data_IF_183869293473
#
_entry.id   IF_183869293473
#
_cell.length_a   1.000
_cell.length_b   1.000
_cell.length_c   1.000
_cell.angle_alpha   90.00
_cell.angle_beta   90.00
_cell.angle_gamma   90.00
#
_symmetry.space_group_name_H-M   'P 1'
#
loop_
_entity.id
_entity.type
_entity.pdbx_description
1 polymer ?
#
# COMPACT_ATOMS: atom_id res chain seq x y z
N UNK A 1 19.45 26.16 -7.73
CA UNK A 1 18.22 25.66 -7.51
C UNK A 1 17.98 26.62 -5.96
N UNK A 2 16.66 26.77 -5.96
CA UNK A 2 16.32 27.45 -4.45
C UNK A 2 16.18 26.83 -3.50
N UNK A 3 15.87 26.59 -2.25
CA UNK A 3 14.99 26.24 -0.83
C UNK A 3 14.03 25.91 -1.24
N UNK A 4 13.05 26.72 -1.66
CA UNK A 4 11.82 26.44 -2.03
C UNK A 4 11.38 25.41 -2.93
N UNK A 5 12.19 25.42 -4.21
CA UNK A 5 11.85 24.10 -5.22
C UNK A 5 12.13 22.61 -4.31
N UNK A 6 12.95 22.87 -3.63
CA UNK A 6 13.88 22.07 -3.32
C UNK A 6 12.55 21.40 -1.49
N UNK A 7 12.05 21.96 -1.47
CA UNK A 7 10.81 22.09 -0.44
C UNK A 7 9.78 21.17 -0.63
N UNK A 8 9.16 21.93 -2.03
CA UNK A 8 8.04 21.37 -2.77
C UNK A 8 8.68 20.26 -3.67
N UNK A 9 9.76 20.05 -4.00
CA UNK A 9 9.55 18.96 -5.07
C UNK A 9 9.63 17.71 -3.50
N UNK A 10 10.16 17.70 -2.38
CA UNK A 10 10.13 16.78 -1.74
C UNK A 10 8.87 16.80 -1.08
N UNK A 11 8.29 17.62 -0.78
CA UNK A 11 6.74 17.74 -0.64
C UNK A 11 5.91 16.69 -1.92
N UNK A 12 6.03 17.18 -3.13
CA UNK A 12 5.37 16.15 -4.40
C UNK A 12 6.09 14.82 -4.40
N UNK A 13 7.19 14.72 -3.82
CA UNK A 13 7.83 13.34 -3.82
C UNK A 13 6.71 12.37 -2.77
N UNK A 14 6.59 12.90 -1.60
CA UNK A 14 5.60 12.40 -0.65
C UNK A 14 4.40 12.31 -1.08
N UNK A 15 3.52 13.08 -1.55
CA UNK A 15 2.28 12.88 -1.94
C UNK A 15 2.10 11.71 -2.93
N UNK A 16 3.19 11.88 -3.80
CA UNK A 16 2.84 11.05 -5.11
C UNK A 16 3.18 9.27 -4.55
N UNK A 17 4.12 9.57 -3.36
CA UNK A 17 4.33 8.11 -2.59
C UNK A 17 2.98 7.24 -1.81
N UNK A 18 2.61 8.63 -1.41
CA UNK A 18 1.36 8.42 -0.85
C UNK A 18 0.01 7.45 -1.50
N UNK A 19 0.02 8.04 -2.70
CA UNK A 19 -1.14 7.94 -3.85
C UNK A 19 -0.63 6.54 -4.18
N UNK A 20 0.57 5.65 -4.36
CA UNK A 20 0.57 4.60 -5.14
C UNK A 20 0.42 3.85 -3.64
N UNK A 21 1.19 4.02 -2.12
CA UNK A 21 0.45 3.43 -1.46
C UNK A 21 -1.20 3.30 -1.13
N UNK A 22 -1.68 4.61 -1.41
CA UNK A 22 -3.06 4.27 -0.90
C UNK A 22 -3.79 3.51 -2.31
N UNK A 23 -3.29 3.06 -3.20
CA UNK A 23 -3.51 2.45 -4.55
C UNK A 23 -3.10 1.16 -4.11
N UNK A 24 -2.91 0.58 -2.84
CA UNK A 24 -2.92 -0.69 -2.27
C UNK A 24 -1.39 -1.34 -3.25
N UNK A 25 -0.58 -0.26 -3.84
CA UNK A 25 0.79 -0.68 -4.37
C UNK A 25 1.77 -1.32 -3.17
N UNK A 26 2.37 -2.21 -3.15
CA UNK A 26 3.17 -2.66 -1.76
C UNK A 26 4.43 -2.73 -2.51
N UNK A 27 4.61 -3.16 -3.53
CA UNK A 27 6.07 -3.20 -4.26
C UNK A 27 6.18 -2.43 -5.27
N UNK A 28 7.08 -1.51 -5.20
CA UNK A 28 7.54 -0.53 -6.42
C UNK A 28 8.50 -0.08 -5.17
N UNK A 29 9.25 0.48 -6.02
CA UNK A 29 10.35 1.74 -5.75
C UNK A 29 10.17 2.91 -6.26
N UNK A 30 10.53 4.11 -5.73
CA UNK A 30 10.44 5.10 -6.14
C UNK A 30 11.97 6.06 -5.74
N UNK A 31 12.50 6.27 -7.12
CA UNK A 31 13.98 6.87 -6.86
C UNK A 31 13.85 8.34 -7.62
N UNK A 32 14.74 8.99 -7.36
CA UNK A 32 14.77 10.64 -7.84
C UNK A 32 16.24 10.26 -8.57
N UNK A 33 16.01 11.23 -9.81
CA UNK A 33 17.17 10.71 -10.24
C UNK A 33 18.34 12.47 -10.50
N UNK A 34 19.43 12.75 -11.28
CA UNK A 34 20.10 13.86 -10.59
C UNK A 34 19.59 14.84 -11.70
N UNK A 35 18.48 14.68 -12.89
CA UNK A 35 17.75 16.00 -13.57
C UNK A 35 16.00 16.06 -12.59
N UNK A 36 16.12 15.75 -11.40
CA UNK A 36 14.81 15.81 -10.22
C UNK A 36 13.47 14.89 -11.34
N UNK A 37 13.94 14.37 -11.80
CA UNK A 37 13.02 12.96 -12.79
C UNK A 37 12.82 11.94 -11.47
N UNK A 38 11.10 11.74 -11.46
CA UNK A 38 10.47 10.70 -10.42
C UNK A 38 10.61 9.42 -10.86
N UNK A 39 11.67 8.32 -10.90
CA UNK A 39 11.38 7.06 -11.16
C UNK A 39 10.54 6.26 -10.61
N UNK A 40 9.19 5.73 -11.15
CA UNK A 40 8.72 4.97 -10.12
C UNK A 40 9.01 3.24 -11.00
N UNK A 41 9.28 2.33 -10.40
CA UNK A 41 9.37 1.22 -10.82
C UNK A 41 8.24 -0.53 -9.92
N UNK A 42 7.78 -0.66 -10.60
CA UNK A 42 6.75 -1.13 -10.03
C UNK A 42 6.76 -2.90 -11.09
N UNK A 43 7.45 -3.78 -9.82
CA UNK A 43 7.30 -5.20 -10.33
C UNK A 43 6.30 -6.17 -10.71
N UNK A 44 5.92 -6.50 -11.72
CA UNK A 44 5.05 -7.70 -11.81
C UNK A 44 3.74 -7.64 -12.50
N UNK A 45 3.58 -6.12 -13.09
CA UNK A 45 2.56 -5.63 -14.00
C UNK A 45 3.13 -6.33 -15.35
N UNK A 46 2.52 -7.15 -15.90
CA UNK A 46 1.99 -7.71 -17.08
C UNK A 46 1.57 -7.11 -18.23
N UNK A 47 2.82 -6.54 -19.23
CA UNK A 47 2.46 -5.25 -20.22
C UNK A 47 2.17 -6.25 -21.36
N UNK A 48 1.88 -7.38 -21.21
CA UNK A 48 1.28 -8.03 -22.42
C UNK A 48 -0.26 -8.12 -21.96
N UNK A 49 -0.70 -7.96 -21.16
CA UNK A 49 -2.19 -8.06 -20.83
C UNK A 49 -2.60 -6.36 -20.97
N UNK A 50 -3.23 -5.72 -21.97
CA UNK A 50 -3.70 -4.87 -22.18
C UNK A 50 -4.47 -3.87 -21.19
N UNK A 51 -5.56 -4.50 -19.87
CA UNK A 51 -5.32 -3.90 -18.80
C UNK A 51 -4.77 -3.47 -18.02
N UNK A 52 -3.93 -3.94 -17.53
CA UNK A 52 -2.60 -4.09 -16.84
C UNK A 52 -1.71 -2.63 -17.65
N UNK A 53 -1.21 -2.50 -18.89
CA UNK A 53 -0.72 -1.49 -19.29
C UNK A 53 -1.68 -0.18 -18.68
N UNK A 54 -2.84 -0.38 -19.75
CA UNK A 54 -3.96 0.70 -19.01
C UNK A 54 -4.45 1.34 -17.77
N UNK A 55 -3.93 0.43 -16.86
CA UNK A 55 -3.92 0.70 -15.67
C UNK A 55 -3.01 1.71 -15.14
N UNK A 56 -1.73 0.89 -15.39
CA UNK A 56 -0.29 1.47 -15.12
C UNK A 56 -0.02 2.92 -15.83
N UNK A 57 -0.56 2.90 -17.22
CA UNK A 57 -0.65 4.66 -17.60
C UNK A 57 -1.80 5.80 -16.85
N UNK A 58 -2.52 4.61 -16.17
CA UNK A 58 -4.10 5.85 -15.54
C UNK A 58 -3.14 6.29 -14.38
N UNK A 59 -2.40 5.13 -13.80
CA UNK A 59 -1.90 5.75 -12.61
C UNK A 59 -0.83 6.62 -12.52
N UNK A 60 0.04 6.12 -13.37
CA UNK A 60 1.21 7.68 -13.67
C UNK A 60 0.94 8.78 -13.88
N UNK A 61 -0.59 8.58 -14.61
CA UNK A 61 -0.73 9.79 -15.30
C UNK A 61 -1.57 11.09 -13.96
N UNK A 62 -2.77 9.86 -13.68
CA UNK A 62 -3.72 10.84 -12.78
C UNK A 62 -2.90 11.10 -11.33
N UNK A 63 -1.86 10.17 -11.39
CA UNK A 63 -0.97 10.54 -9.51
C UNK A 63 0.11 11.53 -9.69
N UNK A 64 0.47 12.16 -11.54
CA UNK A 64 1.20 13.15 -11.78
C UNK A 64 0.34 14.01 -11.11
N UNK A 65 -1.00 14.24 -11.30
CA UNK A 65 -1.88 15.32 -11.53
C UNK A 65 -1.66 16.70 -9.93
N UNK A 66 -1.08 18.11 -10.31
CA UNK A 66 -1.02 18.56 -9.23
C UNK A 66 -2.33 19.90 -9.11
N UNK A 67 -2.39 20.59 -8.13
CA UNK A 67 -3.25 21.18 -7.71
C UNK A 67 -5.03 20.71 -6.52
N UNK A 68 -5.47 21.33 -6.12
CA UNK A 68 -6.79 21.09 -5.19
C UNK A 68 -7.80 20.58 -5.85
N UNK A 69 -8.64 20.17 -5.24
CA UNK A 69 -9.81 19.42 -5.95
C UNK A 69 -10.97 20.78 -6.42
N UNK A 70 -11.47 21.21 -7.31
CA UNK A 70 -12.70 22.00 -7.60
C UNK A 70 -13.90 20.92 -7.86
N UNK A 71 -14.89 21.44 -7.51
CA UNK A 71 -16.42 20.95 -8.25
C UNK A 71 -17.01 22.03 -8.88
N UNK A 72 -17.35 22.19 -10.22
CA UNK A 72 -17.84 23.45 -10.92
C UNK A 72 -18.35 23.21 -12.13
N UNK A 73 -19.52 23.83 -12.34
CA UNK A 73 -20.16 23.74 -13.74
C UNK A 73 -19.94 23.79 -15.19
N UNK A 74 -17.93 24.35 -15.10
CA UNK A 74 -17.23 24.43 -16.07
C UNK A 74 -16.83 23.81 -16.33
N UNK A 75 -17.13 22.85 -17.62
CA UNK A 75 -16.06 21.93 -18.46
C UNK A 75 -14.97 21.31 -18.86
N UNK A 76 -14.54 22.50 -18.30
CA UNK A 76 -12.82 22.59 -18.05
C UNK A 76 -12.33 23.31 -17.18
N UNK A 77 -11.29 23.20 -16.52
CA UNK A 77 -10.85 23.33 -14.86
C UNK A 77 -10.78 25.39 -15.47
N UNK A 78 -10.23 25.76 -16.46
CA UNK A 78 -10.12 27.28 -16.52
C UNK A 78 -11.35 27.68 -17.11
N UNK A 79 -12.46 27.40 -17.06
CA UNK A 79 -13.75 27.52 -17.82
C UNK A 79 -14.38 28.49 -16.68
N UNK A 80 -14.99 29.75 -17.56
CA UNK A 80 -15.57 30.11 -16.70
C UNK A 80 -16.78 29.74 -15.89
N UNK A 81 -17.16 29.33 -14.44
CA UNK A 81 -17.99 28.53 -13.55
C UNK A 81 -18.96 29.42 -13.10
N UNK A 82 -20.16 29.28 -12.91
CA UNK A 82 -21.51 29.84 -12.74
C UNK A 82 -20.88 29.62 -11.57
N UNK A 83 -20.74 28.47 -10.67
CA UNK A 83 -21.06 27.90 -9.34
C UNK A 83 -19.71 27.04 -9.23
N UNK A 84 -19.25 27.42 -8.26
CA UNK A 84 -17.94 26.66 -7.75
C UNK A 84 -18.01 26.50 -6.45
N UNK A 85 -17.39 24.73 -5.90
CA UNK A 85 -17.06 24.67 -4.58
C UNK A 85 -15.50 23.70 -4.14
N UNK A 86 -14.52 24.75 -3.42
CA UNK A 86 -13.66 23.75 -3.30
C UNK A 86 -13.38 22.54 -2.67
N UNK A 87 -12.85 21.94 -2.78
CA UNK A 87 -12.78 20.19 -2.64
C UNK A 87 -11.52 20.08 -1.13
N UNK A 88 -11.71 20.99 -0.55
CA UNK A 88 -11.09 20.78 0.87
C UNK A 88 -11.20 20.41 1.76
N UNK A 89 -10.11 19.74 2.67
CA UNK A 89 -10.86 18.62 4.02
C UNK A 89 -12.41 19.64 4.72
N UNK A 90 -12.55 20.67 4.67
CA UNK A 90 -13.36 21.45 5.40
C UNK A 90 -15.21 20.74 4.42
N UNK A 91 -15.16 20.60 3.41
CA UNK A 91 -15.94 20.43 3.14
C UNK A 91 -15.75 18.73 1.83
N UNK A 92 -14.78 17.93 1.90
CA UNK A 92 -15.11 16.56 1.42
C UNK A 92 -14.48 15.72 2.95
N UNK A 93 -14.86 14.84 3.56
CA UNK A 93 -14.58 13.83 4.48
C UNK A 93 -13.45 13.13 3.91
N UNK A 94 -13.87 12.27 3.01
CA UNK A 94 -13.16 11.27 2.48
C UNK A 94 -13.42 10.84 0.85
N UNK A 95 -13.31 10.57 0.12
CA UNK A 95 -13.06 10.17 -1.30
C UNK A 95 -13.02 8.13 -1.10
N UNK A 96 -13.88 7.58 -1.94
CA UNK A 96 -13.89 5.82 -2.25
C UNK A 96 -14.09 5.46 -3.09
N UNK A 97 -13.89 4.17 -3.15
CA UNK A 97 -14.86 3.31 -4.12
C UNK A 97 -15.98 2.42 -3.52
N UNK A 98 -17.00 1.98 -4.31
CA UNK A 98 -18.19 1.28 -3.88
C UNK A 98 -18.33 0.71 -5.57
N UNK A 99 -18.98 -0.84 -5.28
CA UNK A 99 -19.16 -2.04 -6.24
C UNK A 99 -21.02 -1.22 -6.87
N UNK A 100 -21.18 -0.60 -7.41
CA UNK A 100 -22.25 -0.31 -8.08
C UNK A 100 -23.49 -1.52 -8.90
N UNK A 101 -22.85 -2.87 -8.72
CA UNK A 101 -23.46 -3.82 -8.98
C UNK A 101 -23.17 -3.97 -10.96
N UNK A 102 -24.02 -3.99 -11.75
CA UNK A 102 -24.09 -4.20 -12.95
C UNK A 102 -23.58 -2.66 -13.74
N UNK A 103 -23.78 -1.82 -12.71
CA UNK A 103 -23.12 -0.20 -13.66
C UNK A 103 -21.52 -0.15 -12.83
N UNK A 104 -20.36 -1.21 -12.84
CA UNK A 104 -19.22 -1.42 -12.63
C UNK A 104 -19.03 -1.00 -11.27
N UNK A 105 -18.40 -0.27 -11.50
CA UNK A 105 -17.82 0.82 -9.56
C UNK A 105 -18.12 2.11 -9.85
N UNK A 106 -18.55 2.70 -8.77
CA UNK A 106 -18.47 4.14 -8.92
C UNK A 106 -17.26 5.04 -7.61
N UNK A 107 -17.04 5.81 -7.86
CA UNK A 107 -15.86 7.05 -6.84
C UNK A 107 -16.97 7.48 -5.88
N UNK A 108 -17.30 7.69 -4.60
CA UNK A 108 -17.98 8.08 -3.51
C UNK A 108 -17.20 9.34 -3.06
N UNK A 109 -17.88 10.19 -3.09
CA UNK A 109 -17.59 11.31 -2.22
C UNK A 109 -18.15 11.43 -1.36
N UNK A 110 -17.50 11.47 -0.05
CA UNK A 110 -18.59 11.71 1.44
C UNK A 110 -18.21 13.23 1.41
N UNK A 111 -18.97 14.03 2.10
CA UNK A 111 -19.02 15.39 2.11
C UNK A 111 -19.05 15.63 3.67
N UNK A 112 -18.75 17.15 4.33
CA UNK A 112 -19.06 17.17 5.47
C UNK A 112 -20.34 17.79 5.42
N UNK A 113 -20.83 18.36 6.79
CA UNK A 113 -21.73 18.96 6.82
C UNK A 113 -21.89 20.57 6.35
N UNK A 114 -20.76 21.23 6.03
CA UNK A 114 -20.64 22.12 5.43
C UNK A 114 -19.84 22.15 3.98
N UNK A 115 -19.70 21.27 3.28
CA UNK A 115 -19.69 20.63 1.95
C UNK A 115 -21.32 20.27 1.50
N UNK A 116 -21.93 19.39 2.48
CA UNK A 116 -23.59 19.45 2.25
C UNK A 116 -24.01 20.68 2.03
N UNK A 117 -23.70 21.63 2.41
CA UNK A 117 -24.33 23.31 2.22
C UNK A 117 -23.86 23.97 1.07
N UNK A 118 -22.70 23.58 0.99
CA UNK A 118 -21.83 24.16 -0.22
C UNK A 118 -22.35 23.79 -1.71
N UNK A 119 -22.57 22.32 -1.55
CA UNK A 119 -22.78 21.58 -2.72
C UNK A 119 -24.50 22.05 -2.89
N UNK A 120 -24.83 21.75 -1.84
CA UNK A 120 -26.75 22.33 -2.24
C UNK A 120 -26.87 23.40 -2.88
N UNK A 121 -26.01 24.63 -2.40
CA UNK A 121 -25.98 26.11 -2.59
C UNK A 121 -25.41 26.23 -4.10
N UNK A 122 -24.15 25.77 -4.66
CA UNK A 122 -23.78 25.40 -5.93
C UNK A 122 -25.11 25.12 -7.01
N UNK A 123 -25.40 23.49 -6.57
CA UNK A 123 -26.36 22.90 -7.37
C UNK A 123 -27.63 23.70 -7.38
N UNK A 124 -27.81 24.44 -6.55
CA UNK A 124 -29.52 25.21 -6.85
C UNK A 124 -28.99 26.25 -7.77
N UNK A 125 -27.78 26.98 -7.42
CA UNK A 125 -27.36 28.18 -8.53
C UNK A 125 -27.33 27.57 -9.69
N UNK A 126 -26.94 26.45 -9.95
CA UNK A 126 -26.57 25.87 -11.11
C UNK A 126 -27.81 25.37 -11.97
N UNK A 127 -28.78 24.99 -11.18
CA UNK A 127 -30.23 24.59 -11.63
C UNK A 127 -31.12 25.74 -11.96
N UNK A 128 -30.82 26.91 -11.19
CA UNK A 128 -31.64 28.84 -11.66
C UNK A 128 -30.78 29.06 -12.88
N UNK A 129 -29.32 28.77 -13.17
CA UNK A 129 -29.30 29.54 -14.46
C UNK A 129 -29.44 28.03 -15.87
N UNK A 130 -29.86 27.39 -15.68
CA UNK A 130 -30.23 26.47 -16.52
C UNK A 130 -31.23 26.46 -17.06
N UNK A 131 -31.42 26.36 -18.60
CA UNK A 131 -33.17 27.16 -19.51
C UNK A 131 -33.45 25.50 -18.91
N UNK A 132 -34.74 25.35 -18.53
CA UNK A 132 -35.02 24.06 -18.19
C UNK A 132 -35.92 22.87 -18.88
N UNK A 133 -34.75 22.35 -19.45
CA UNK A 133 -35.06 21.62 -20.64
C UNK A 133 -33.32 20.86 -20.61
N UNK A 134 -32.31 20.80 -20.29
CA UNK A 134 -31.18 20.05 -20.10
C UNK A 134 -30.49 20.38 -18.43
N UNK A 135 -30.34 19.05 -18.10
CA UNK A 135 -29.96 18.62 -16.68
C UNK A 135 -28.55 19.21 -17.01
N UNK A 136 -28.40 19.92 -15.76
CA UNK A 136 -26.82 20.62 -15.21
C UNK A 136 -25.80 19.15 -14.89
N UNK A 137 -24.89 19.55 -15.44
CA UNK A 137 -23.35 18.67 -15.44
C UNK A 137 -22.43 19.39 -14.15
N UNK A 138 -22.34 18.50 -13.14
CA UNK A 138 -20.89 19.15 -12.32
C UNK A 138 -19.87 18.43 -12.85
N UNK A 139 -18.66 19.15 -12.69
CA UNK A 139 -17.35 18.27 -12.96
C UNK A 139 -16.58 18.81 -11.56
N UNK A 140 -15.72 17.34 -11.46
CA UNK A 140 -14.40 17.60 -10.19
C UNK A 140 -13.88 17.65 -11.23
N UNK A 141 -12.49 18.71 -10.94
CA UNK A 141 -11.30 18.86 -11.31
C UNK A 141 -10.30 18.75 -10.53
N UNK A 142 -9.12 18.23 -10.77
CA UNK A 142 -8.00 18.19 -9.78
C UNK A 142 -6.68 19.46 -10.77
N UNK A 143 -6.73 20.17 -9.97
CA UNK A 143 -5.82 21.27 -10.73
C UNK A 143 -6.63 21.71 -12.41
N UNK A 144 -5.73 21.67 -13.56
CA UNK A 144 -6.12 21.77 -14.57
C UNK A 144 -6.62 20.65 -15.21
N UNK A 145 -6.70 19.80 -14.63
CA UNK A 145 -7.53 18.23 -15.19
C UNK A 145 -8.94 18.11 -14.91
N UNK A 146 -9.80 18.08 -15.68
CA UNK A 146 -11.11 17.69 -15.26
C UNK A 146 -11.15 15.86 -15.27
N UNK A 147 -11.48 15.46 -14.10
CA UNK A 147 -11.60 13.97 -13.31
C UNK A 147 -12.94 13.07 -13.76
N UNK A 148 -13.63 13.67 -13.34
CA UNK A 148 -15.31 13.06 -12.88
C UNK A 148 -16.34 14.41 -13.84
N UNK A 149 -16.83 13.91 -14.38
CA UNK A 149 -18.42 14.29 -14.28
C UNK A 149 -19.90 13.72 -14.59
N UNK A 150 -20.93 14.44 -13.78
CA UNK A 150 -22.16 13.78 -12.96
C UNK A 150 -22.95 14.78 -13.33
N UNK A 151 -24.17 14.30 -14.09
CA UNK A 151 -25.74 14.95 -14.26
C UNK A 151 -26.51 15.14 -13.10
N UNK A 152 -26.60 16.69 -13.00
CA UNK A 152 -27.47 17.23 -11.42
C UNK A 152 -28.70 17.41 -12.03
N UNK A 153 -30.09 16.40 -11.29
CA UNK A 153 -31.62 17.31 -11.71
C UNK A 153 -31.97 17.92 -10.46
N UNK A 154 -31.81 19.48 -10.74
CA UNK A 154 -31.92 20.30 -9.28
C UNK A 154 -31.23 20.56 -7.98
N UNK A 155 -31.96 21.00 -7.28
CA UNK A 155 -31.25 21.26 -6.07
C UNK A 155 -30.65 19.69 -5.39
N UNK A 156 -29.81 19.59 -4.76
CA UNK A 156 -28.78 18.05 -4.24
C UNK A 156 -29.12 18.48 -3.06
N UNK A 157 -29.71 18.11 -2.02
CA UNK A 157 -29.02 17.46 -0.76
C UNK A 157 -28.95 16.47 -0.10
N UNK A 158 -27.87 16.14 -0.71
CA UNK A 158 -26.72 14.76 -0.03
C UNK A 158 -25.27 15.20 0.20
N UNK A 159 -25.08 14.45 1.61
CA UNK A 159 -24.15 13.88 2.24
C UNK A 159 -22.82 13.15 1.59
N UNK A 160 -23.84 12.74 0.42
CA UNK A 160 -22.12 11.67 -0.13
C UNK A 160 -23.10 11.66 -2.23
N UNK A 161 -21.77 11.60 -2.63
CA UNK A 161 -21.96 12.10 -3.96
C UNK A 161 -21.41 10.49 -5.08
N UNK A 162 -22.59 9.69 -5.50
CA UNK A 162 -22.03 8.53 -6.06
C UNK A 162 -21.75 8.62 -8.12
N UNK A 163 -20.62 8.78 -8.14
CA UNK A 163 -20.39 8.98 -9.89
C UNK A 163 -19.51 7.60 -10.31
N UNK A 164 -20.64 7.05 -11.04
CA UNK A 164 -20.39 5.39 -11.52
C UNK A 164 -19.72 5.63 -13.15
N UNK A 165 -19.70 4.04 -13.00
CA UNK A 165 -19.58 3.93 -14.93
C UNK A 165 -18.05 3.78 -14.62
N UNK A 166 -17.30 3.10 -14.35
CA UNK A 166 -15.82 2.75 -14.25
C UNK A 166 -15.77 1.40 -13.51
N UNK A 167 -14.40 1.15 -14.18
CA UNK A 167 -13.56 -0.02 -13.67
C UNK A 167 -13.33 -0.08 -12.09
N UNK A 168 -13.30 -1.57 -11.67
CA UNK A 168 -12.40 -1.06 -10.31
C UNK A 168 -11.50 -0.52 -10.37
N UNK A 169 -10.13 -0.80 -11.30
CA UNK A 169 -9.01 0.09 -11.23
C UNK A 169 -9.21 1.46 -11.48
N UNK A 170 -9.85 1.92 -12.49
CA UNK A 170 -10.33 3.36 -12.75
C UNK A 170 -11.32 3.87 -11.37
N UNK A 171 -11.84 3.36 -10.93
CA UNK A 171 -12.57 4.01 -9.90
C UNK A 171 -11.38 3.80 -8.96
N UNK A 172 -10.52 3.22 -8.60
CA UNK A 172 -9.45 3.47 -7.24
C UNK A 172 -8.32 4.45 -7.93
N UNK A 173 -7.99 4.62 -9.39
CA UNK A 173 -7.10 5.25 -9.54
C UNK A 173 -7.48 6.68 -9.01
N UNK A 174 -8.84 7.19 -9.51
CA UNK A 174 -9.28 8.92 -9.39
C UNK A 174 -10.17 9.07 -7.74
N UNK A 175 -10.13 7.35 -7.58
CA UNK A 175 -11.01 7.80 -5.82
C UNK A 175 -9.48 8.45 -4.86
N UNK A 176 -7.75 7.34 -4.81
CA UNK A 176 -7.24 7.89 -4.42
C UNK A 176 -6.59 8.97 -4.66
N UNK A 177 -6.74 9.72 -5.62
CA UNK A 177 -5.90 11.07 -6.41
C UNK A 177 -6.80 12.06 -5.43
N UNK A 178 -8.33 11.90 -5.77
CA UNK A 178 -9.32 12.80 -5.47
C UNK A 178 -9.27 12.75 -3.58
N UNK A 179 -9.03 11.70 -2.95
CA UNK A 179 -8.88 11.60 -1.41
C UNK A 179 -7.17 11.96 -0.92
N UNK A 180 -6.02 11.88 -1.75
CA UNK A 180 -5.28 12.63 -1.95
C UNK A 180 -5.06 13.94 -1.52
N UNK A 181 -5.98 14.41 -2.64
CA UNK A 181 -5.73 16.03 -2.68
C UNK A 181 -6.75 16.89 -1.52
N UNK A 182 -7.13 16.22 -0.75
CA UNK A 182 -8.34 16.11 0.57
C UNK A 182 -7.57 17.75 1.44
N UNK A 183 -6.22 17.14 1.86
CA UNK A 183 -5.50 17.88 2.52
C UNK A 183 -4.12 18.88 1.83
N UNK A 184 -4.55 20.05 2.25
CA UNK A 184 -3.65 20.79 1.60
C UNK A 184 -1.87 20.58 2.16
N UNK A 185 -1.47 19.58 2.84
CA UNK A 185 -0.54 18.96 2.88
C UNK A 185 0.19 18.01 1.81
N UNK A 186 -1.07 17.31 1.28
CA UNK A 186 -1.07 16.09 0.42
C UNK A 186 -0.79 16.35 -1.45
N UNK A 187 -1.77 18.30 -1.22
CA UNK A 187 -1.42 18.85 -2.98
C UNK A 187 0.06 19.31 -3.44
N UNK A 188 0.28 18.62 -4.75
CA UNK A 188 1.41 19.29 -5.39
C UNK A 188 0.97 20.63 -6.02
N UNK A 189 1.90 21.57 -6.07
CA UNK A 189 1.94 22.30 -6.23
C UNK A 189 2.95 22.66 -7.49
N UNK A 190 3.83 21.47 -7.22
CA UNK A 190 4.64 21.64 -8.62
C UNK A 190 4.22 21.03 -10.10
N UNK A 191 3.95 21.43 -11.67
CA UNK A 191 3.39 21.16 -12.55
C UNK A 191 4.62 19.84 -12.87
N UNK A 192 4.15 18.54 -13.63
CA UNK A 192 4.83 17.76 -14.12
C UNK A 192 4.79 17.35 -15.72
N UNK A 193 5.94 17.30 -16.15
CA UNK A 193 6.00 17.16 -17.86
C UNK A 193 5.02 15.94 -18.02
N UNK A 194 4.66 15.46 -19.12
CA UNK A 194 3.84 14.18 -19.52
C UNK A 194 4.45 12.68 -19.34
N UNK A 195 3.55 12.15 -18.05
CA UNK A 195 4.68 10.94 -17.50
C UNK A 195 4.98 10.42 -18.60
N UNK A 196 6.02 9.29 -19.16
CA UNK A 196 6.08 8.56 -19.55
C UNK A 196 6.29 6.60 -19.05
N UNK A 197 5.43 5.96 -19.67
CA UNK A 197 5.68 4.35 -19.38
C UNK A 197 5.85 3.27 -20.22
N UNK A 198 6.80 3.13 -19.62
CA UNK A 198 7.32 1.54 -20.64
C UNK A 198 7.43 -0.27 -19.57
N UNK A 199 7.62 -1.06 -20.52
CA UNK A 199 7.59 -2.09 -19.62
C UNK A 199 9.53 -1.99 -19.98
N UNK A 200 9.63 -2.81 -19.30
CA UNK A 200 10.84 -3.18 -18.99
C UNK A 200 11.09 -4.56 -19.06
N UNK A 201 12.16 -5.89 -19.69
CA UNK A 201 12.05 -7.22 -18.90
C UNK A 201 12.88 -7.17 -18.05
N UNK A 202 12.73 -8.51 -17.08
CA UNK A 202 12.65 -8.62 -15.71
C UNK A 202 14.84 -9.06 -15.63
N UNK A 203 15.37 -8.12 -15.11
CA UNK A 203 16.71 -8.34 -15.05
C UNK A 203 17.07 -9.59 -14.88
N UNK A 204 16.31 -10.45 -13.75
CA UNK A 204 17.16 -11.67 -13.17
C UNK A 204 16.36 -13.07 -14.05
N UNK A 205 15.80 -12.45 -15.28
CA UNK A 205 14.96 -13.15 -15.99
C UNK A 205 13.43 -13.67 -15.61
N UNK A 206 12.70 -14.42 -16.57
CA UNK A 206 11.03 -14.80 -16.11
C UNK A 206 10.78 -15.82 -15.03
N UNK A 207 11.70 -16.78 -15.31
CA UNK A 207 11.55 -17.89 -14.02
C UNK A 207 12.57 -17.04 -12.73
N UNK A 208 12.90 -16.34 -12.62
CA UNK A 208 13.68 -15.45 -11.34
C UNK A 208 12.46 -16.28 -10.11
N UNK A 209 10.98 -15.73 -9.97
CA UNK A 209 10.49 -15.88 -8.69
C UNK A 209 10.60 -17.31 -8.13
N UNK A 210 10.62 -18.54 -9.25
CA UNK A 210 10.59 -20.21 -9.18
C UNK A 210 11.52 -20.60 -8.98
N UNK A 211 12.90 -19.61 -9.33
CA UNK A 211 14.34 -20.26 -8.95
C UNK A 211 14.63 -19.62 -7.41
N UNK A 212 14.05 -18.08 -7.12
CA UNK A 212 14.50 -18.42 -6.12
C UNK A 212 13.24 -18.73 -4.62
N UNK A 213 12.13 -19.24 -5.26
CA UNK A 213 11.75 -20.48 -4.47
C UNK A 213 12.03 -21.95 -4.28
N UNK A 214 12.67 -22.23 -4.81
CA UNK A 214 13.37 -23.63 -5.27
C UNK A 214 14.90 -22.88 -4.74
N UNK A 215 15.48 -22.35 -4.01
CA UNK A 215 16.46 -21.91 -3.19
C UNK A 215 15.87 -21.54 -1.90
N UNK A 216 14.92 -21.44 -1.24
CA UNK A 216 14.55 -20.87 -0.54
C UNK A 216 13.70 -22.43 0.35
N UNK A 217 13.12 -23.38 -0.62
CA UNK A 217 13.06 -24.64 -0.42
C UNK A 217 14.04 -25.53 0.31
N UNK A 218 15.07 -25.32 -0.41
CA UNK A 218 16.26 -26.12 -0.08
C UNK A 218 17.25 -25.74 1.25
N UNK A 219 17.00 -24.27 1.68
CA UNK A 219 17.87 -23.65 2.11
C UNK A 219 16.74 -24.47 3.87
N UNK A 220 15.29 -24.27 3.30
CA UNK A 220 14.47 -24.70 4.91
C UNK A 220 14.95 -25.89 4.88
N UNK A 221 15.03 -26.95 3.70
CA UNK A 221 14.92 -28.32 3.92
C UNK A 221 16.46 -28.92 5.04
N UNK A 222 17.58 -28.23 4.16
CA UNK A 222 18.86 -28.17 4.63
C UNK A 222 18.68 -28.02 6.25
N UNK A 223 18.28 -26.50 6.52
CA UNK A 223 17.98 -26.42 8.24
C UNK A 223 17.06 -27.43 9.19
N UNK A 224 16.21 -28.18 8.38
CA UNK A 224 15.54 -28.88 8.93
C UNK A 224 16.01 -30.24 9.22
N UNK A 225 17.02 -30.79 8.34
CA UNK A 225 17.56 -32.26 8.29
C UNK A 225 19.14 -31.87 9.44
N UNK A 226 19.46 -30.32 9.75
CA UNK A 226 20.57 -30.33 10.28
C UNK A 226 19.82 -30.43 11.38
N UNK A 227 18.84 -29.86 11.43
CA UNK A 227 18.46 -29.76 13.29
C UNK A 227 17.86 -31.63 13.61
N UNK A 228 17.20 -32.32 13.00
CA UNK A 228 17.03 -33.60 13.04
C UNK A 228 18.64 -34.40 13.15
N UNK A 229 19.22 -33.83 12.55
CA UNK A 229 20.69 -34.93 12.86
C UNK A 229 21.14 -34.78 13.89
N UNK A 230 21.42 -32.58 14.16
CA UNK A 230 22.04 -32.58 15.72
C UNK A 230 21.46 -32.52 16.97
N UNK A 231 20.26 -32.56 16.81
CA UNK A 231 19.65 -32.87 17.86
C UNK A 231 18.26 -33.87 18.08
N UNK A 232 18.54 -34.88 17.31
CA UNK A 232 17.96 -36.06 17.26
C UNK A 232 16.46 -35.90 17.69
N UNK A 233 15.17 -36.45 18.60
CA UNK A 233 14.47 -36.56 18.95
C UNK A 233 13.95 -34.51 19.40
N UNK A 234 15.01 -34.38 19.83
CA UNK A 234 14.54 -32.33 20.04
C UNK A 234 14.47 -31.63 18.93
N UNK A 235 15.19 -32.54 17.82
CA UNK A 235 15.05 -32.06 16.35
C UNK A 235 13.88 -31.78 16.18
N UNK A 236 12.59 -32.92 16.09
CA UNK A 236 11.59 -33.04 15.68
C UNK A 236 10.82 -31.83 16.67
N UNK A 237 10.59 -31.51 17.79
CA UNK A 237 10.13 -30.59 18.50
C UNK A 237 10.37 -29.08 17.50
N UNK A 238 11.91 -29.07 16.90
CA UNK A 238 11.80 -28.29 16.00
C UNK A 238 10.96 -27.77 14.94
N UNK A 239 11.10 -29.21 14.16
CA UNK A 239 10.35 -29.41 12.65
C UNK A 239 8.44 -28.96 13.10
N UNK A 240 8.22 -29.76 14.20
CA UNK A 240 6.92 -29.24 14.61
C UNK A 240 6.36 -27.36 14.56
N UNK A 241 7.69 -26.73 15.30
CA UNK A 241 7.11 -25.61 15.86
C UNK A 241 8.04 -24.55 14.16
N UNK A 242 8.67 -25.38 13.44
CA UNK A 242 8.57 -24.78 12.36
C UNK A 242 7.58 -24.47 11.10
N UNK A 243 6.94 -26.14 11.17
CA UNK A 243 5.29 -26.79 10.69
C UNK A 243 4.07 -25.23 11.39
N UNK A 244 4.18 -25.53 12.63
CA UNK A 244 3.50 -24.02 13.07
C UNK A 244 3.71 -22.94 12.81
N UNK A 245 4.60 -22.11 12.65
CA UNK A 245 5.33 -20.58 11.93
C UNK A 245 4.63 -21.07 10.56
N UNK A 246 4.77 -22.03 9.94
CA UNK A 246 4.72 -21.58 9.04
C UNK A 246 3.14 -21.59 8.36
N UNK A 247 2.26 -22.49 8.99
CA UNK A 247 0.86 -22.16 8.76
C UNK A 247 0.61 -20.55 9.66
N UNK A 248 1.20 -20.65 10.83
CA UNK A 248 0.66 -18.90 11.07
C UNK A 248 1.04 -17.42 10.38
N UNK A 249 2.04 -17.94 9.62
CA UNK A 249 2.40 -16.63 8.16
C UNK A 249 1.40 -17.23 7.16
N UNK A 250 1.16 -18.51 6.76
CA UNK A 250 0.10 -18.85 5.50
C UNK A 250 -1.59 -17.76 5.92
N UNK A 251 -1.58 -18.14 6.97
CA UNK A 251 -2.60 -17.58 8.09
C UNK A 251 -2.75 -15.89 8.19
N UNK A 252 -1.28 -15.68 8.69
CA UNK A 252 -1.49 -13.85 8.36
C UNK A 252 -1.78 -13.32 6.85
N UNK A 253 -1.14 -13.57 5.92
CA UNK A 253 -1.28 -13.41 4.46
C UNK A 253 -2.31 -14.14 4.19
N UNK A 254 -3.15 -14.48 4.67
CA UNK A 254 -4.51 -15.09 3.90
C UNK A 254 -6.06 -14.16 4.81
N UNK A 255 -5.46 -13.78 5.47
CA UNK A 255 -6.63 -13.22 6.75
C UNK A 255 -6.32 -11.59 7.13
N UNK A 256 -5.51 -11.19 6.30
CA UNK A 256 -4.77 -9.67 7.11
C UNK A 256 -4.70 -9.07 5.29
N UNK A 257 -6.00 -8.23 4.46
CA UNK A 257 -5.83 -8.37 2.79
C UNK A 257 -4.90 -7.15 3.15
N UNK A 258 -4.15 -6.08 3.96
CA UNK A 258 -2.35 -5.62 3.59
C UNK A 258 -1.43 -6.36 3.61
N UNK A 259 -1.20 -7.75 3.52
CA UNK A 259 0.02 -7.83 3.90
C UNK A 259 -0.22 -8.68 2.40
N UNK A 260 1.29 -8.71 1.66
CA UNK A 260 1.13 -9.10 0.41
C UNK A 260 2.72 -9.96 0.04
N UNK A 261 2.55 -10.69 0.04
CA UNK A 261 4.12 -11.51 -0.37
C UNK A 261 5.23 -10.46 -1.47
N UNK A 262 5.65 -10.00 -0.82
CA UNK A 262 6.81 -9.40 -1.56
C UNK A 262 8.02 -9.69 -1.45
N UNK A 263 9.32 -9.25 -2.35
CA UNK A 263 10.37 -9.86 -2.46
C UNK A 263 11.08 -9.70 -0.54
N UNK A 264 10.90 -8.54 -0.56
CA UNK A 264 10.99 -7.95 0.97
C UNK A 264 10.60 -8.58 2.32
N UNK A 265 8.88 -8.97 1.85
CA UNK A 265 8.54 -9.83 2.86
C UNK A 265 9.16 -11.59 3.12
N UNK A 266 9.67 -11.63 2.08
CA UNK A 266 9.87 -13.26 1.99
C UNK A 266 11.25 -13.09 2.55
N UNK A 267 12.46 -12.04 2.20
CA UNK A 267 13.84 -11.67 3.13
C UNK A 267 13.39 -11.76 4.22
N UNK A 268 12.23 -10.80 4.89
CA UNK A 268 11.97 -10.90 6.61
C UNK A 268 11.14 -12.36 7.13
N UNK A 269 10.50 -13.01 6.12
CA UNK A 269 10.21 -14.39 6.64
C UNK A 269 11.50 -15.36 6.87
N UNK A 270 12.50 -15.23 6.05
CA UNK A 270 14.03 -16.23 6.19
C UNK A 270 14.88 -16.10 7.48
N UNK A 271 14.68 -13.83 7.63
CA UNK A 271 15.18 -13.55 8.57
C UNK A 271 14.93 -14.33 9.89
N UNK A 272 13.20 -14.56 10.27
CA UNK A 272 12.67 -14.81 11.22
C UNK A 272 13.05 -16.47 11.11
N UNK A 273 12.96 -17.02 10.18
CA UNK A 273 13.26 -18.19 10.45
C UNK A 273 14.59 -18.59 10.91
N UNK A 274 15.56 -17.99 10.35
CA UNK A 274 17.09 -18.06 10.91
C UNK A 274 17.30 -18.16 12.63
N UNK A 275 16.47 -16.89 12.94
CA UNK A 275 16.36 -16.43 14.50
C UNK A 275 15.53 -17.40 14.81
N UNK A 276 14.67 -18.22 15.05
CA UNK A 276 13.86 -19.21 15.52
C UNK A 276 14.79 -20.72 15.64
N UNK A 277 15.54 -20.83 14.44
CA UNK A 277 16.83 -21.77 14.35
C UNK A 277 17.65 -21.70 15.62
N UNK A 278 17.97 -20.51 15.42
CA UNK A 278 19.32 -20.18 16.44
C UNK A 278 18.68 -19.90 18.02
N UNK A 279 17.37 -19.34 18.23
CA UNK A 279 16.90 -19.63 19.76
C UNK A 279 16.74 -21.14 20.04
N UNK A 280 16.32 -22.36 19.37
CA UNK A 280 16.14 -23.12 19.21
C UNK A 280 17.48 -24.02 19.48
N UNK A 281 18.74 -23.17 18.87
CA UNK A 281 19.84 -24.14 19.15
C UNK A 281 20.29 -24.10 20.45
N UNK A 282 20.34 -22.59 20.93
CA UNK A 282 20.28 -22.08 22.32
C UNK A 282 19.84 -22.79 23.30
N UNK A 283 18.16 -23.01 23.00
CA UNK A 283 17.59 -23.61 24.01
C UNK A 283 18.22 -25.52 24.43
N UNK A 284 17.96 -25.99 23.02
CA UNK A 284 18.58 -27.21 23.21
C UNK A 284 19.96 -27.37 23.34
N UNK A 285 20.76 -26.71 23.71
CA UNK A 285 21.92 -26.55 24.16
C UNK A 285 22.07 -27.12 25.83
N UNK A 286 21.05 -25.81 26.13
CA UNK A 286 20.96 -25.39 27.78
C UNK A 286 20.21 -26.58 28.17
N UNK A 287 19.40 -27.99 27.09
CA UNK A 287 18.87 -28.84 27.98
C UNK A 287 20.51 -30.19 28.16
N UNK A 288 21.06 -30.25 26.42
CA UNK A 288 21.94 -30.70 26.87
C UNK A 288 23.16 -30.91 27.58
N UNK A 289 23.38 -29.48 28.46
CA UNK A 289 24.11 -29.07 29.53
C UNK A 289 23.76 -29.35 30.78
N UNK A 290 22.55 -29.52 31.08
CA UNK A 290 21.40 -29.32 32.12
C UNK A 290 21.51 -31.27 32.25
N UNK A 291 21.48 -32.23 31.32
CA UNK A 291 21.07 -33.83 31.27
C UNK A 291 22.47 -33.74 31.53
N UNK A 292 23.64 -33.86 31.27
CA UNK A 292 24.77 -34.13 31.55
C UNK A 292 25.60 -34.16 32.87
N UNK A 293 24.68 -33.31 33.58
CA UNK A 293 24.96 -33.19 35.06
C UNK A 293 24.21 -33.73 35.84
N UNK A 294 23.85 -35.00 34.99
CA UNK A 294 22.68 -36.34 35.96
C UNK A 294 21.10 -36.16 36.03
N UNK A 295 20.85 -35.15 35.74
CA UNK A 295 19.36 -34.63 35.88
C UNK A 295 18.49 -36.03 35.19
N UNK A 296 17.37 -35.84 35.53
CA UNK A 296 16.41 -36.29 34.67
C UNK A 296 16.05 -35.87 33.62
N UNK A 297 15.55 -35.93 32.21
CA UNK A 297 15.48 -35.77 30.78
C UNK A 297 14.16 -34.80 31.31
N UNK A 298 13.14 -34.36 31.94
CA UNK A 298 11.98 -34.21 32.15
C UNK A 298 12.48 -32.58 33.10
N UNK A 299 13.40 -32.69 34.30
CA UNK A 299 14.18 -31.88 34.75
C UNK A 299 15.00 -30.75 33.99
N UNK A 300 15.70 -31.29 33.41
CA UNK A 300 16.88 -30.87 32.29
C UNK A 300 16.02 -30.11 31.09
N UNK A 301 15.07 -30.70 30.71
CA UNK A 301 13.90 -29.67 29.44
C UNK A 301 13.28 -28.54 30.64
N UNK A 302 12.73 -28.54 31.60
CA UNK A 302 12.59 -27.73 32.06
C UNK A 302 13.27 -26.35 32.54
N UNK A 303 14.58 -26.96 33.15
CA UNK A 303 15.61 -25.66 33.52
C UNK A 303 15.98 -25.21 32.38
N UNK A 304 16.94 -25.60 31.31
CA UNK A 304 17.14 -25.47 29.88
C UNK A 304 16.58 -24.79 29.34
N UNK A 305 15.37 -24.75 29.31
CA UNK A 305 14.13 -23.75 28.39
C UNK A 305 13.98 -22.63 29.24
N UNK A 306 14.10 -22.61 30.55
CA UNK A 306 13.90 -21.31 31.95
C UNK A 306 14.93 -20.76 31.88
N UNK A 307 16.31 -21.25 31.52
CA UNK A 307 17.47 -20.51 31.46
C UNK A 307 17.74 -19.97 30.12
N UNK A 308 16.98 -20.67 28.72
CA UNK A 308 17.33 -20.02 27.62
C UNK A 308 16.33 -18.97 27.49
N UNK A 309 14.86 -19.03 28.22
CA UNK A 309 13.41 -18.00 27.71
C UNK A 309 13.88 -16.24 28.01
N UNK A 310 14.49 -15.94 28.73
CA UNK A 310 15.21 -14.50 28.53
C UNK A 310 15.46 -13.78 27.32
N UNK A 311 17.04 -15.08 26.85
CA UNK A 311 17.84 -14.59 25.81
C UNK A 311 16.47 -14.91 24.95
N UNK A 312 15.45 -15.68 24.77
CA UNK A 312 14.32 -15.92 23.39
C UNK A 312 13.36 -14.44 23.62
N UNK A 313 13.59 -13.96 24.57
CA UNK A 313 12.26 -12.86 24.77
C UNK A 313 13.06 -11.77 24.42
N UNK A 314 14.31 -11.64 24.24
CA UNK A 314 15.00 -10.65 24.41
C UNK A 314 15.25 -10.36 22.89
N UNK A 315 15.48 -11.52 22.14
CA UNK A 315 16.06 -11.19 20.64
C UNK A 315 14.34 -11.48 19.83
N UNK A 316 13.67 -11.70 20.43
CA UNK A 316 11.75 -11.66 20.01
C UNK A 316 11.52 -10.09 19.88
N UNK A 317 12.03 -9.16 21.21
CA UNK A 317 11.50 -7.90 21.63
C UNK A 317 12.10 -6.91 20.60
N UNK A 318 13.62 -7.46 20.42
CA UNK A 318 14.51 -6.24 19.75
C UNK A 318 14.07 -6.96 18.31
N UNK A 319 13.60 -7.68 17.67
CA UNK A 319 13.10 -8.03 16.71
C UNK A 319 11.57 -7.41 16.32
N UNK A 320 10.86 -7.38 17.05
CA UNK A 320 9.83 -6.86 16.84
C UNK A 320 10.21 -5.30 16.89
N UNK A 321 10.51 -4.63 17.74
CA UNK A 321 10.81 -3.17 17.49
C UNK A 321 11.81 -2.60 16.55
N UNK A 322 12.78 -3.79 15.90
CA UNK A 322 13.22 -3.63 15.09
C UNK A 322 12.37 -3.33 13.53
N UNK A 323 11.83 -4.40 13.27
CA UNK A 323 10.55 -4.58 12.42
C UNK A 323 9.72 -3.47 12.29
N UNK A 324 9.13 -3.14 13.85
CA UNK A 324 8.36 -1.31 13.76
C UNK A 324 9.40 -0.48 13.47
N UNK A 325 10.38 -0.07 13.68
CA UNK A 325 10.94 0.89 13.34
C UNK A 325 11.27 0.91 11.50
N UNK A 326 11.77 -0.45 11.15
CA UNK A 326 11.66 -0.30 9.94
C UNK A 326 10.06 -0.08 9.06
N UNK A 327 9.18 -0.42 9.47
CA UNK A 327 7.58 -0.37 9.20
C UNK A 327 7.28 1.08 8.88
N UNK A 328 7.49 1.87 10.23
CA UNK A 328 7.41 3.05 10.37
C UNK A 328 8.32 4.20 9.58
N UNK A 329 9.73 3.70 9.31
CA UNK A 329 10.52 4.99 8.41
C UNK A 329 10.56 4.30 6.61
N UNK A 330 10.25 3.27 6.76
CA UNK A 330 10.00 2.86 5.44
C UNK A 330 8.94 2.50 4.61
N UNK A 331 9.23 2.96 3.21
CA UNK A 331 8.37 2.96 1.97
C UNK A 331 8.12 1.94 0.74
N UNK A 332 7.74 1.69 0.55
CA UNK A 332 7.32 0.64 -0.48
C UNK A 332 7.91 -0.44 -0.28
N UNK A 333 8.44 -1.54 -0.73
CA UNK A 333 8.81 -3.20 -0.90
C UNK A 333 9.48 -3.00 0.83
N UNK A 334 10.24 -2.12 0.93
CA UNK A 334 11.11 -2.32 2.40
C UNK A 334 10.09 -2.31 3.61
N UNK A 335 8.89 -1.37 3.58
CA UNK A 335 7.89 -1.86 4.52
C UNK A 335 7.44 -3.38 4.74
N UNK A 336 7.33 -4.08 3.45
CA UNK A 336 6.95 -5.42 3.62
C UNK A 336 7.33 -6.22 4.32
N UNK A 337 9.16 -5.87 4.47
CA UNK A 337 10.15 -6.70 5.03
C UNK A 337 9.99 -6.93 6.40
N UNK A 338 9.28 -5.74 7.28
CA UNK A 338 9.03 -5.77 8.85
C UNK A 338 8.30 -6.42 9.55
N UNK A 339 6.73 -7.06 8.68
CA UNK A 339 5.92 -7.27 8.42
C UNK A 339 5.92 -9.04 9.22
N UNK A 340 7.17 -9.73 9.29
CA UNK A 340 7.06 -11.11 9.19
C UNK A 340 7.72 -11.50 10.76
N UNK A 341 8.27 -10.30 11.54
CA UNK A 341 8.59 -9.81 12.94
C UNK A 341 7.43 -9.41 14.02
#
# INVERSE_FOLDING_TARGET
MTQEFQDQFGAALRAVNKRYEKAGMSDYTLRVQDDYTIRIEIPGLDFDDYYAEQYAQSMITYFSYSGGIVLSDASAADGEATAQMEGSGENIRSVTTANAGDSGYAVVINLTSAGREAFREMTSTISSSSSSSSSATVYVHVGDQTLLSAGVKGEMDQDTLYIGGFTEEEATVRAVLLDSCISDSDIIDLSFETPECYSMDPVAGTNSALIVAICIGVLVLAMLVFSLVKFKGMGLAHVYGFVTYAVAVIACISLIPAVQITLGGVIGILLASAIMVSCNYFAFNNIKKEFATGKTLTASIKTGYKKSLAFTIDVHAILILAGLAVWLISTGAAKFMALPF
#
